data_IF_112201847114
#
_entry.id   IF_112201847114
#
_cell.length_a   1.000
_cell.length_b   1.000
_cell.length_c   1.000
_cell.angle_alpha   90.00
_cell.angle_beta   90.00
_cell.angle_gamma   90.00
#
_symmetry.space_group_name_H-M   'P 1'
#
loop_
_entity.id
_entity.type
_entity.pdbx_description
1 polymer ?
#
# COMPACT_ATOMS: atom_id res chain seq x y z
N UNK A 1 -21.32 -40.65 17.98
CA UNK A 1 -20.90 -41.94 18.17
C UNK A 1 -19.34 -41.28 18.81
N UNK A 2 -19.20 -42.03 19.94
CA UNK A 2 -17.94 -40.83 20.50
C UNK A 2 -16.41 -41.67 19.36
N UNK A 3 -15.90 -40.13 18.83
CA UNK A 3 -15.08 -39.98 17.61
C UNK A 3 -13.57 -40.79 18.24
N UNK A 4 -13.36 -42.23 17.83
CA UNK A 4 -11.91 -42.19 18.52
C UNK A 4 -10.96 -41.43 18.16
N UNK A 5 -10.34 -40.63 19.53
CA UNK A 5 -9.43 -39.84 18.75
C UNK A 5 -8.28 -39.99 17.80
N UNK A 6 -8.06 -41.49 17.66
CA UNK A 6 -7.47 -41.54 16.42
C UNK A 6 -7.49 -41.89 15.09
N UNK A 7 -8.94 -41.47 14.88
CA UNK A 7 -9.60 -41.56 14.20
C UNK A 7 -9.63 -40.22 13.36
N UNK A 8 -9.74 -39.30 14.39
CA UNK A 8 -9.57 -38.02 13.85
C UNK A 8 -7.94 -37.85 13.47
N UNK A 9 -7.50 -38.14 14.16
CA UNK A 9 -5.76 -38.00 13.15
C UNK A 9 -5.66 -38.40 12.06
N UNK A 10 -6.18 -39.53 11.44
CA UNK A 10 -6.41 -40.35 10.12
C UNK A 10 -6.75 -39.26 9.51
N UNK A 11 -8.19 -38.89 9.84
CA UNK A 11 -8.96 -38.31 8.91
C UNK A 11 -8.74 -36.81 8.52
N UNK A 12 -7.94 -36.44 9.27
CA UNK A 12 -6.93 -34.76 8.78
C UNK A 12 -5.93 -34.99 7.83
N UNK A 13 -5.24 -36.35 8.19
CA UNK A 13 -3.92 -36.88 7.39
C UNK A 13 -4.93 -36.92 5.74
N UNK A 14 -6.03 -37.77 5.79
CA UNK A 14 -6.63 -38.10 4.53
C UNK A 14 -6.91 -37.12 4.07
N UNK A 15 -8.08 -36.26 4.49
CA UNK A 15 -8.54 -34.60 3.98
C UNK A 15 -7.14 -34.63 3.23
N UNK A 16 -6.36 -33.83 3.65
CA UNK A 16 -4.80 -32.84 3.33
C UNK A 16 -4.75 -33.67 1.89
N UNK A 17 -4.84 -35.09 2.12
CA UNK A 17 -4.03 -35.58 1.10
C UNK A 17 -5.02 -35.80 -0.07
N UNK A 18 -6.33 -35.65 0.20
CA UNK A 18 -7.28 -35.88 -1.33
C UNK A 18 -8.08 -34.45 -1.37
N UNK A 19 -7.26 -33.06 -0.64
CA UNK A 19 -7.46 -31.57 -0.83
C UNK A 19 -6.51 -31.21 -1.86
N UNK A 20 -5.56 -32.34 -1.89
CA UNK A 20 -4.33 -31.85 -2.62
C UNK A 20 -4.33 -31.48 -3.96
N UNK A 21 -4.34 -30.11 -4.44
CA UNK A 21 -5.00 -29.75 -5.79
C UNK A 21 -3.25 -30.57 -7.15
N UNK A 22 -2.06 -30.65 -6.32
CA UNK A 22 -1.07 -30.47 -7.12
C UNK A 22 -1.15 -32.29 -7.62
N UNK A 23 -1.34 -33.06 -6.58
CA UNK A 23 -1.30 -34.86 -6.53
C UNK A 23 -2.69 -35.53 -6.29
N UNK A 24 -2.62 -36.55 -6.90
CA UNK A 24 -3.57 -37.25 -7.03
C UNK A 24 -2.89 -38.84 -6.39
N UNK A 25 -3.56 -39.35 -4.97
CA UNK A 25 -2.87 -40.23 -4.30
C UNK A 25 -3.82 -41.74 -4.48
N UNK A 26 -2.76 -42.85 -4.45
CA UNK A 26 -3.53 -44.12 -4.33
C UNK A 26 -3.87 -44.32 -2.70
N UNK A 27 -4.45 -45.33 -2.92
CA UNK A 27 -4.68 -45.75 -1.38
C UNK A 27 -3.81 -46.34 -0.42
N UNK A 28 -3.27 -46.61 -1.23
CA UNK A 28 -1.42 -47.35 -0.41
C UNK A 28 -0.53 -46.26 -0.06
N UNK A 29 -0.76 -45.12 -0.91
CA UNK A 29 0.24 -44.13 -0.79
C UNK A 29 -0.65 -43.54 0.39
N UNK A 30 -1.50 -42.69 0.42
CA UNK A 30 -2.32 -42.69 1.63
C UNK A 30 -2.62 -43.20 2.84
N UNK A 31 -2.20 -44.46 2.76
CA UNK A 31 -2.02 -45.87 3.54
C UNK A 31 -0.30 -45.16 4.55
N UNK A 32 0.66 -45.15 3.57
CA UNK A 32 1.94 -44.60 3.52
C UNK A 32 2.43 -43.37 4.64
N UNK A 33 1.29 -42.27 3.98
CA UNK A 33 1.27 -41.06 4.61
C UNK A 33 0.76 -41.03 6.37
N UNK A 34 -0.63 -41.60 6.75
CA UNK A 34 -1.21 -42.15 7.56
C UNK A 34 -0.49 -42.60 8.52
N UNK A 35 0.51 -43.98 8.63
CA UNK A 35 1.16 -44.30 9.39
C UNK A 35 2.27 -43.36 10.38
N UNK A 36 2.91 -43.25 9.07
CA UNK A 36 4.20 -42.49 9.17
C UNK A 36 3.60 -40.68 10.09
N UNK A 37 2.54 -39.94 9.99
CA UNK A 37 2.13 -38.96 10.93
C UNK A 37 1.36 -39.77 12.03
N UNK A 38 0.68 -41.06 11.99
CA UNK A 38 0.01 -40.57 13.24
C UNK A 38 0.55 -41.81 14.19
N UNK A 39 1.70 -42.34 13.92
CA UNK A 39 1.97 -43.60 14.56
C UNK A 39 0.87 -44.69 14.65
N UNK A 40 -0.05 -44.60 13.59
CA UNK A 40 -1.00 -45.30 13.71
C UNK A 40 -0.76 -46.78 12.82
N UNK A 41 -0.78 -47.99 13.76
CA UNK A 41 -0.60 -49.79 12.70
C UNK A 41 -2.01 -50.18 12.13
N UNK A 42 -2.31 -49.05 11.22
CA UNK A 42 -3.80 -49.50 10.42
C UNK A 42 -3.94 -50.39 8.89
N UNK A 43 -4.33 -50.70 8.77
CA UNK A 43 -4.11 -51.62 6.88
C UNK A 43 -4.97 -50.98 6.28
N UNK A 44 -4.97 -51.22 4.93
CA UNK A 44 -5.16 -49.98 3.66
C UNK A 44 -7.22 -50.46 4.46
N UNK A 45 -7.38 -51.34 4.39
CA UNK A 45 -9.48 -51.99 5.00
C UNK A 45 -9.82 -50.51 5.51
N UNK A 46 -8.91 -50.76 6.41
CA UNK A 46 -9.17 -49.18 7.45
C UNK A 46 -9.00 -47.69 6.94
N UNK A 47 -8.60 -47.48 6.14
CA UNK A 47 -8.25 -46.33 4.92
C UNK A 47 -9.43 -46.06 4.09
N UNK A 48 -9.58 -47.51 3.20
CA UNK A 48 -10.79 -47.31 2.60
C UNK A 48 -12.00 -47.13 3.31
N UNK A 49 -12.42 -47.74 4.29
CA UNK A 49 -13.60 -46.96 5.43
C UNK A 49 -13.16 -46.07 5.92
N UNK A 50 -12.33 -45.12 6.31
CA UNK A 50 -12.11 -43.88 6.89
C UNK A 50 -12.29 -42.75 5.66
N UNK A 51 -12.10 -43.27 4.10
CA UNK A 51 -12.45 -42.46 2.97
C UNK A 51 -13.64 -42.75 2.97
N UNK A 52 -14.33 -43.74 3.04
CA UNK A 52 -15.89 -43.73 2.58
C UNK A 52 -16.73 -42.80 3.99
N UNK A 53 -16.44 -43.35 5.35
CA UNK A 53 -16.80 -42.11 6.05
C UNK A 53 -16.68 -40.67 5.74
N UNK A 54 -15.64 -40.26 5.27
CA UNK A 54 -15.27 -38.71 4.26
C UNK A 54 -16.49 -38.74 3.63
N UNK A 55 -16.98 -39.73 2.50
CA UNK A 55 -17.60 -39.78 1.93
C UNK A 55 -19.26 -39.11 2.10
N UNK A 56 -19.50 -40.46 3.07
CA UNK A 56 -20.97 -40.47 3.33
C UNK A 56 -21.61 -40.17 4.94
N UNK A 57 -20.76 -39.59 5.92
CA UNK A 57 -21.06 -39.22 7.08
C UNK A 57 -20.65 -37.70 6.71
N UNK A 58 -19.58 -37.46 6.21
CA UNK A 58 -19.50 -35.49 5.69
C UNK A 58 -19.98 -35.17 4.69
N UNK A 59 -20.01 -36.03 3.44
CA UNK A 59 -20.84 -35.11 2.67
C UNK A 59 -19.71 -35.08 1.29
N UNK A 60 -18.53 -35.21 1.60
CA UNK A 60 -17.55 -34.87 0.40
C UNK A 60 -17.52 -35.97 -0.85
N UNK A 61 -17.67 -35.38 -1.93
CA UNK A 61 -17.81 -36.00 -3.13
C UNK A 61 -16.55 -36.35 -3.46
N UNK A 62 -16.20 -37.82 -4.31
CA UNK A 62 -15.21 -38.08 -3.96
C UNK A 62 -15.20 -38.62 -5.99
N UNK A 63 -13.79 -38.00 -6.64
CA UNK A 63 -13.43 -38.33 -8.01
C UNK A 63 -12.54 -39.24 -8.00
N UNK A 64 -13.13 -40.63 -8.50
CA UNK A 64 -11.94 -41.79 -8.47
C UNK A 64 -11.55 -42.30 -9.76
N UNK A 65 -10.05 -42.11 -10.21
CA UNK A 65 -9.56 -42.53 -11.55
C UNK A 65 -9.36 -43.77 -11.23
N UNK A 66 -10.55 -44.61 -12.53
CA UNK A 66 -10.31 -46.09 -12.44
C UNK A 66 -9.06 -46.43 -13.36
N UNK A 67 -8.25 -45.47 -14.04
CA UNK A 67 -6.51 -45.83 -14.30
C UNK A 67 -5.91 -47.00 -13.42
N UNK A 68 -4.70 -47.12 -14.34
CA UNK A 68 -3.60 -47.92 -13.87
C UNK A 68 -3.51 -48.30 -12.46
N UNK A 69 -3.78 -47.13 -11.25
CA UNK A 69 -3.59 -47.19 -10.27
C UNK A 69 -4.81 -46.44 -8.95
N UNK A 70 -6.12 -46.52 -9.88
CA UNK A 70 -6.97 -46.16 -8.37
C UNK A 70 -6.61 -45.32 -7.47
N UNK A 71 -6.64 -43.78 -8.20
CA UNK A 71 -6.05 -43.33 -6.94
C UNK A 71 -7.60 -41.98 -6.65
N UNK A 72 -7.58 -41.86 -5.46
CA UNK A 72 -8.95 -40.80 -5.24
C UNK A 72 -8.30 -39.46 -4.87
N UNK A 73 -9.24 -38.69 -4.65
CA UNK A 73 -9.21 -37.13 -4.34
C UNK A 73 -11.15 -37.08 -4.11
N UNK A 74 -11.08 -35.32 -3.42
CA UNK A 74 -12.26 -34.57 -3.21
C UNK A 74 -12.50 -34.41 -4.75
N UNK A 75 -13.62 -33.98 -5.24
CA UNK A 75 -14.14 -33.50 -6.42
C UNK A 75 -14.10 -32.18 -6.30
N UNK A 76 -14.23 -31.41 -5.25
CA UNK A 76 -13.94 -29.73 -5.13
C UNK A 76 -13.15 -29.94 -4.22
N UNK A 77 -11.37 -30.28 -4.14
CA UNK A 77 -10.29 -29.96 -3.42
C UNK A 77 -9.76 -28.23 -2.47
N UNK A 78 -11.25 -27.45 -2.93
CA UNK A 78 -10.82 -26.01 -2.81
C UNK A 78 -11.51 -26.07 -1.25
N UNK A 79 -12.35 -26.77 -0.92
CA UNK A 79 -12.78 -26.80 0.32
C UNK A 79 -12.46 -28.27 1.08
N UNK A 80 -11.13 -28.11 2.13
CA UNK A 80 -10.86 -29.16 2.87
C UNK A 80 -11.98 -29.20 4.13
N UNK A 81 -12.23 -30.62 4.76
CA UNK A 81 -13.23 -30.74 5.78
C UNK A 81 -12.47 -30.37 7.39
N UNK A 82 -10.93 -30.90 7.87
CA UNK A 82 -10.43 -29.83 8.77
C UNK A 82 -9.52 -29.10 8.18
N UNK A 83 -9.50 -28.07 8.89
CA UNK A 83 -8.22 -26.83 8.62
C UNK A 83 -7.12 -27.40 8.58
N UNK A 84 -6.20 -27.22 7.28
CA UNK A 84 -4.64 -27.36 7.36
C UNK A 84 -4.23 -27.00 8.56
N UNK A 85 -3.73 -27.44 9.48
CA UNK A 85 -2.48 -27.04 10.45
C UNK A 85 -1.38 -26.51 9.85
N UNK A 86 -0.42 -25.59 9.34
CA UNK A 86 0.23 -25.35 8.54
C UNK A 86 1.41 -26.08 9.09
N UNK A 87 2.15 -26.62 8.32
CA UNK A 87 3.45 -27.36 8.47
C UNK A 87 4.21 -26.32 8.84
N UNK A 88 5.30 -26.98 9.20
CA UNK A 88 6.39 -26.07 10.16
C UNK A 88 6.83 -25.48 9.59
N UNK A 89 7.19 -25.95 8.11
CA UNK A 89 8.36 -24.62 7.14
C UNK A 89 7.00 -23.42 6.77
N UNK A 90 5.67 -23.84 6.31
CA UNK A 90 4.51 -23.16 6.14
C UNK A 90 4.86 -22.05 7.30
N UNK A 91 4.83 -22.64 8.78
CA UNK A 91 4.49 -21.44 9.60
C UNK A 91 5.72 -20.88 10.36
N UNK A 92 7.04 -21.54 9.79
CA UNK A 92 8.07 -20.61 9.71
C UNK A 92 8.14 -19.63 8.31
N UNK A 93 7.92 -20.02 7.59
CA UNK A 93 7.65 -19.20 6.20
C UNK A 93 6.57 -17.28 6.79
N UNK A 94 5.92 -17.78 7.34
CA UNK A 94 4.52 -17.09 8.15
C UNK A 94 5.40 -15.86 8.68
N UNK A 95 5.96 -16.85 9.74
CA UNK A 95 6.75 -15.95 10.59
C UNK A 95 7.73 -15.03 10.45
N UNK A 96 8.74 -15.55 9.33
CA UNK A 96 9.27 -14.65 8.57
C UNK A 96 8.56 -13.85 7.98
N UNK A 97 7.49 -13.49 7.27
CA UNK A 97 7.05 -12.23 6.65
C UNK A 97 6.08 -11.49 7.30
N UNK A 98 5.41 -12.10 8.24
CA UNK A 98 5.25 -11.32 9.69
C UNK A 98 6.11 -11.08 10.89
N UNK A 99 7.48 -10.92 10.73
CA UNK A 99 8.74 -10.52 11.26
C UNK A 99 8.89 -9.22 10.08
N UNK A 100 8.98 -10.03 9.17
CA UNK A 100 9.17 -8.47 7.90
C UNK A 100 8.16 -7.46 7.84
N UNK A 101 6.88 -7.79 7.92
CA UNK A 101 5.96 -6.67 7.78
C UNK A 101 6.02 -5.98 9.11
N UNK A 102 6.12 -6.64 10.26
CA UNK A 102 6.47 -6.01 11.63
C UNK A 102 7.67 -4.63 11.91
N UNK A 103 8.44 -4.70 10.94
CA UNK A 103 9.30 -3.58 10.66
C UNK A 103 8.73 -2.67 9.76
N UNK A 104 7.63 -2.62 9.08
CA UNK A 104 7.05 -1.09 8.98
C UNK A 104 6.23 -0.84 9.82
N UNK A 105 6.17 0.59 9.73
CA UNK A 105 5.56 1.47 11.05
C UNK A 105 4.00 1.74 10.56
N UNK A 106 3.32 1.34 11.51
CA UNK A 106 2.22 1.29 11.74
C UNK A 106 1.49 -0.09 10.93
N UNK A 107 2.10 -1.38 10.66
CA UNK A 107 1.31 -2.50 10.49
C UNK A 107 1.42 -3.06 11.66
N UNK A 108 2.12 -3.13 13.01
CA UNK A 108 1.51 -3.54 14.18
C UNK A 108 0.78 -3.40 14.64
N UNK A 109 -0.04 -2.25 14.76
CA UNK A 109 -1.10 -1.83 15.20
C UNK A 109 -2.58 -2.55 14.31
N UNK A 110 -2.23 -3.08 13.43
CA UNK A 110 -3.56 -3.96 12.39
C UNK A 110 -4.12 -4.95 13.44
N UNK A 111 -4.85 -5.30 13.89
CA UNK A 111 -6.09 -5.87 14.52
C UNK A 111 -5.26 -7.18 13.62
N UNK A 112 -5.52 -7.86 12.79
CA UNK A 112 -5.34 -8.83 12.26
C UNK A 112 -3.49 -9.25 12.56
N UNK A 113 -3.08 -8.51 12.47
CA UNK A 113 -1.36 -8.97 12.37
C UNK A 113 -1.16 -8.97 13.95
N UNK A 114 -1.92 -8.76 14.98
CA UNK A 114 -1.78 -9.11 16.70
C UNK A 114 -2.56 -10.47 16.51
N UNK A 115 -3.23 -10.55 15.83
CA UNK A 115 -4.39 -11.94 15.86
C UNK A 115 -3.42 -12.55 15.84
N UNK A 116 -2.44 -13.08 14.24
CA UNK A 116 -1.88 -13.60 13.83
C UNK A 116 -0.27 -13.57 14.90
N UNK A 117 0.15 -13.05 15.30
CA UNK A 117 1.32 -12.30 16.13
C UNK A 117 1.17 -13.51 17.23
N UNK A 118 -0.40 -13.31 17.98
CA UNK A 118 -0.64 -13.90 18.93
C UNK A 118 -0.72 -15.72 19.09
N UNK A 119 -0.93 -15.79 17.64
CA UNK A 119 -1.94 -17.29 17.16
C UNK A 119 -0.24 -18.21 16.51
N UNK A 120 0.74 -17.54 16.42
CA UNK A 120 1.86 -18.57 15.74
C UNK A 120 2.69 -18.40 16.97
N UNK A 121 2.38 -17.22 17.94
CA UNK A 121 3.24 -17.08 18.94
C UNK A 121 4.32 -16.75 19.01
N UNK A 122 4.23 -15.66 18.01
CA UNK A 122 5.83 -14.35 17.87
C UNK A 122 5.81 -14.06 19.24
N UNK A 123 6.41 -14.16 20.22
CA UNK A 123 6.98 -13.54 21.08
C UNK A 123 7.44 -12.45 21.35
N UNK A 124 7.35 -11.51 21.89
CA UNK A 124 7.83 -10.29 22.08
C UNK A 124 9.02 -10.02 22.55
N UNK A 125 9.33 -11.09 22.48
CA UNK A 125 11.04 -11.03 23.20
C UNK A 125 12.05 -10.68 21.92
N UNK A 126 12.60 -9.92 22.20
CA UNK A 126 13.89 -9.08 22.17
C UNK A 126 13.32 -8.40 20.92
N UNK A 127 13.85 -6.29 21.34
CA UNK A 127 14.04 -5.46 20.48
C UNK A 127 15.17 -5.73 19.72
N UNK A 128 15.21 -7.12 18.61
CA UNK A 128 15.89 -7.19 17.49
C UNK A 128 16.25 -5.81 16.80
N UNK A 129 17.45 -4.85 16.83
CA UNK A 129 17.57 -4.31 15.49
C UNK A 129 16.75 -4.71 14.56
N UNK A 130 16.37 -3.64 14.21
CA UNK A 130 15.52 -3.52 12.79
C UNK A 130 16.49 -3.70 11.86
N UNK A 131 16.46 -4.49 10.89
CA UNK A 131 17.21 -4.94 9.51
C UNK A 131 17.07 -3.77 8.70
N UNK A 132 15.84 -2.99 8.76
CA UNK A 132 15.28 -2.32 8.09
C UNK A 132 14.66 -0.91 8.85
N UNK A 133 15.49 -0.09 8.92
CA UNK A 133 15.06 0.94 9.82
C UNK A 133 14.38 2.17 8.67
N UNK A 134 13.24 2.80 8.67
CA UNK A 134 12.45 4.11 8.18
C UNK A 134 12.82 5.16 9.15
N UNK A 135 13.32 6.27 8.12
CA UNK A 135 13.54 7.07 8.89
C UNK A 135 12.28 7.99 9.80
N UNK A 136 12.53 8.08 10.91
CA UNK A 136 11.34 8.69 12.11
C UNK A 136 10.60 9.58 12.14
N UNK A 137 9.81 9.58 11.79
CA UNK A 137 8.79 10.69 11.78
C UNK A 137 7.91 10.65 13.36
N UNK A 138 8.04 10.96 14.69
CA UNK A 138 7.00 11.08 15.89
C UNK A 138 5.74 11.62 15.48
N UNK A 139 5.27 12.25 14.01
CA UNK A 139 4.12 12.46 13.93
C UNK A 139 2.68 10.94 13.92
N UNK A 140 3.73 9.88 13.27
CA UNK A 140 2.39 8.84 13.05
C UNK A 140 2.38 8.18 14.69
N UNK A 141 2.74 8.47 15.52
CA UNK A 141 2.21 8.29 17.39
C UNK A 141 0.75 8.38 17.08
N UNK A 142 -0.12 9.28 16.51
CA UNK A 142 -1.31 9.97 16.35
C UNK A 142 -1.98 9.14 15.85
N UNK A 143 -1.83 8.39 14.41
CA UNK A 143 -2.82 7.36 13.70
C UNK A 143 -2.79 6.09 13.67
N UNK A 144 -1.96 5.07 14.22
CA UNK A 144 -1.90 4.03 13.93
C UNK A 144 -2.70 3.25 14.50
N UNK A 145 -3.92 3.31 15.24
CA UNK A 145 -5.18 2.81 15.15
C UNK A 145 -5.87 3.17 14.48
N UNK A 146 -6.10 4.15 13.64
CA UNK A 146 -6.82 4.84 13.18
C UNK A 146 -6.85 4.93 11.91
N UNK A 147 -5.39 4.58 11.13
CA UNK A 147 -4.62 3.74 10.08
C UNK A 147 -5.81 2.21 9.89
N UNK A 148 -5.64 1.57 10.85
CA UNK A 148 -6.04 0.57 10.98
C UNK A 148 -7.01 -0.20 10.90
N UNK A 149 -8.42 0.72 11.18
CA UNK A 149 -9.50 1.12 11.47
C UNK A 149 -9.74 1.45 9.75
N UNK A 150 -8.94 2.48 9.14
CA UNK A 150 -9.92 2.89 8.20
C UNK A 150 -8.84 1.69 7.09
N UNK A 151 -8.06 1.35 6.96
CA UNK A 151 -8.22 -0.22 6.02
C UNK A 151 -8.89 -1.10 6.41
N UNK A 152 -9.88 -1.24 7.54
CA UNK A 152 -10.30 -2.35 7.90
C UNK A 152 -11.93 -2.15 6.88
N UNK A 153 -12.45 -0.40 7.03
CA UNK A 153 -12.96 0.08 6.66
C UNK A 153 -13.40 0.05 5.02
N UNK A 154 -12.15 0.38 4.46
CA UNK A 154 -11.76 0.27 3.22
C UNK A 154 -12.04 -1.18 2.10
N UNK A 155 -11.22 -2.00 2.95
CA UNK A 155 -11.54 -3.14 2.79
C UNK A 155 -12.75 -4.21 3.05
N UNK A 156 -13.79 -3.63 3.96
CA UNK A 156 -15.06 -4.20 4.03
C UNK A 156 -15.90 -3.82 2.75
N UNK A 157 -15.69 -2.12 2.70
CA UNK A 157 -16.76 -1.23 1.82
C UNK A 157 -17.07 -0.57 2.37
N UNK A 158 -16.95 0.12 3.42
CA UNK A 158 -17.71 0.35 4.34
C UNK A 158 -17.98 2.10 4.49
N UNK A 159 -19.07 2.56 4.23
CA UNK A 159 -19.90 3.72 4.37
C UNK A 159 -19.14 4.57 6.03
N UNK A 160 -18.77 5.58 6.25
CA UNK A 160 -18.38 5.79 7.70
C UNK A 160 -18.31 7.35 7.30
N UNK A 161 -18.21 7.99 8.98
CA UNK A 161 -18.53 8.90 9.59
C UNK A 161 -17.41 9.89 10.37
N UNK A 162 -16.48 10.79 9.42
CA UNK A 162 -15.18 10.89 10.02
C UNK A 162 -15.76 12.81 10.36
N UNK A 163 -14.82 12.84 11.94
CA UNK A 163 -14.84 14.41 11.94
C UNK A 163 -13.35 14.91 11.37
N UNK A 164 -13.51 15.86 10.62
CA UNK A 164 -11.91 16.52 10.56
C UNK A 164 -12.13 17.87 10.70
N UNK A 165 -10.95 18.55 10.56
CA UNK A 165 -10.51 19.84 10.84
C UNK A 165 -9.76 20.63 9.46
N UNK A 166 -9.60 20.97 8.79
CA UNK A 166 -8.60 21.96 7.83
C UNK A 166 -8.15 22.37 8.75
N UNK A 167 -6.87 23.24 7.69
CA UNK A 167 -6.16 24.37 9.15
C UNK A 167 -6.80 25.65 8.65
N UNK A 168 -7.11 25.94 9.70
CA UNK A 168 -7.07 27.53 9.66
C UNK A 168 -8.74 27.50 9.66
N UNK A 169 -9.88 26.14 9.82
CA UNK A 169 -11.44 26.29 9.64
C UNK A 169 -11.75 25.54 10.73
N UNK A 170 -13.09 25.60 11.09
CA UNK A 170 -13.73 24.90 11.93
C UNK A 170 -13.54 23.27 11.53
N UNK A 171 -13.80 22.30 12.84
CA UNK A 171 -14.14 20.75 13.10
C UNK A 171 -15.44 20.99 12.51
N UNK A 172 -15.66 20.08 11.39
CA UNK A 172 -16.39 19.36 10.58
C UNK A 172 -16.66 17.99 10.44
N UNK A 173 -18.07 17.55 10.53
CA UNK A 173 -18.46 15.94 10.36
C UNK A 173 -18.52 15.45 8.92
N UNK A 174 -18.24 14.99 8.55
CA UNK A 174 -18.00 14.38 6.73
C UNK A 174 -18.76 12.39 6.94
N UNK A 175 -19.87 12.32 6.28
CA UNK A 175 -20.26 11.08 5.68
C UNK A 175 -19.26 10.82 4.35
N UNK A 176 -18.76 10.30 4.27
CA UNK A 176 -17.78 9.96 3.15
C UNK A 176 -17.95 8.21 2.83
N UNK A 177 -17.64 7.66 1.34
CA UNK A 177 -16.81 7.09 0.82
C UNK A 177 -15.34 6.36 0.89
N UNK A 178 -14.82 5.94 1.95
CA UNK A 178 -13.64 5.68 2.18
C UNK A 178 -13.08 4.74 0.78
N UNK A 179 -11.74 5.14 0.03
CA UNK A 179 -11.23 4.25 -1.23
C UNK A 179 -9.86 3.98 -0.81
N UNK A 180 -8.79 4.64 -0.36
CA UNK A 180 -7.33 4.24 -0.60
C UNK A 180 -6.30 5.27 0.35
N UNK A 181 -5.96 4.30 1.61
CA UNK A 181 -5.06 4.79 2.17
C UNK A 181 -3.33 5.10 1.22
N UNK A 182 -2.99 6.70 1.68
CA UNK A 182 -2.24 6.71 0.42
C UNK A 182 -0.97 7.64 1.82
N UNK A 183 0.39 7.47 1.88
CA UNK A 183 1.24 7.95 2.33
C UNK A 183 2.38 9.34 1.07
N UNK A 184 2.27 10.46 1.73
CA UNK A 184 3.51 11.13 0.87
C UNK A 184 3.98 12.06 1.88
N UNK A 185 5.46 12.09 1.28
CA UNK A 185 6.49 13.20 2.90
C UNK A 185 5.77 13.10 4.27
N UNK A 186 5.92 11.53 5.01
CA UNK A 186 5.55 10.89 6.40
C UNK A 186 4.07 11.34 6.81
N UNK A 187 3.21 11.88 5.91
CA UNK A 187 2.46 12.16 6.28
C UNK A 187 0.78 11.08 5.33
N UNK A 188 0.07 10.46 6.53
CA UNK A 188 -1.03 9.66 5.48
C UNK A 188 -1.91 10.45 5.30
N UNK A 189 -2.62 10.12 4.11
CA UNK A 189 -3.66 10.41 3.15
C UNK A 189 -5.28 9.08 3.39
N UNK A 190 -6.39 9.78 3.61
CA UNK A 190 -7.37 9.08 3.28
C UNK A 190 -8.03 9.72 2.07
N UNK A 191 -8.44 9.29 0.87
CA UNK A 191 -8.90 9.76 -0.32
C UNK A 191 -10.48 8.86 -0.05
N UNK A 192 -11.15 9.65 -0.07
CA UNK A 192 -12.73 9.68 -0.06
C UNK A 192 -13.39 10.59 -1.15
N UNK A 193 -14.50 10.06 -1.38
CA UNK A 193 -16.12 11.35 -1.58
C UNK A 193 -16.52 11.16 -0.71
N UNK A 194 -17.75 12.66 -0.18
CA UNK A 194 -18.67 12.51 0.34
C UNK A 194 -19.65 12.00 0.09
N UNK A 195 -20.53 11.94 0.92
CA UNK A 195 -21.95 11.13 0.78
C UNK A 195 -22.60 12.36 0.49
N UNK A 196 -23.29 12.31 -0.34
CA UNK A 196 -24.78 13.68 -0.94
C UNK A 196 -25.61 13.08 -2.09
N UNK A 197 -26.73 13.90 -2.30
CA UNK A 197 -27.65 13.23 -3.14
C UNK A 197 -27.26 14.27 -4.40
N UNK A 198 -26.06 15.09 -4.79
CA UNK A 198 -25.63 15.48 -6.17
C UNK A 198 -24.56 15.08 -6.20
N UNK A 199 -23.70 13.98 -6.00
CA UNK A 199 -22.09 13.82 -5.63
C UNK A 199 -22.30 12.21 -6.30
N UNK A 200 -21.75 12.88 -7.65
CA UNK A 200 -21.49 11.56 -8.43
C UNK A 200 -20.20 11.40 -8.26
N UNK A 201 -19.90 9.98 -7.70
CA UNK A 201 -18.82 9.27 -7.31
C UNK A 201 -17.97 9.28 -7.99
N UNK A 202 -18.11 9.58 -9.69
CA UNK A 202 -17.76 9.58 -10.78
C UNK A 202 -16.93 10.51 -11.58
N UNK A 203 -16.88 11.32 -10.48
CA UNK A 203 -15.85 12.66 -11.02
C UNK A 203 -14.43 12.94 -10.34
N UNK A 204 -13.41 12.72 -10.62
CA UNK A 204 -12.11 12.92 -10.28
C UNK A 204 -12.20 13.84 -9.23
N UNK A 205 -12.68 15.52 -9.19
CA UNK A 205 -13.47 16.19 -8.99
C UNK A 205 -13.54 15.94 -6.99
N UNK A 206 -14.37 14.93 -6.70
CA UNK A 206 -14.82 14.80 -6.11
C UNK A 206 -13.96 14.00 -4.93
N UNK A 207 -12.85 13.67 -5.50
CA UNK A 207 -12.30 12.53 -4.40
C UNK A 207 -11.55 13.94 -3.53
N UNK A 208 -11.83 13.67 -2.45
CA UNK A 208 -10.58 14.53 -1.12
C UNK A 208 -9.87 14.12 -0.72
N UNK A 209 -8.29 14.79 -0.15
CA UNK A 209 -7.60 13.90 0.70
C UNK A 209 -8.02 14.65 1.80
N UNK A 210 -8.27 13.77 2.56
CA UNK A 210 -8.36 13.99 4.10
C UNK A 210 -6.91 13.37 4.96
N UNK A 211 -5.84 14.57 5.58
CA UNK A 211 -4.55 14.22 6.28
C UNK A 211 -5.41 13.64 7.88
N UNK A 212 -4.76 12.41 7.83
CA UNK A 212 -5.27 11.34 9.11
C UNK A 212 -4.89 12.02 10.13
N UNK A 213 -3.66 13.18 10.74
CA UNK A 213 -3.18 14.07 11.42
C UNK A 213 -4.68 14.96 11.99
N UNK A 214 -4.99 15.30 10.93
CA UNK A 214 -6.60 16.24 11.05
C UNK A 214 -7.47 15.47 11.17
N UNK A 215 -7.67 14.47 11.36
CA UNK A 215 -9.04 13.61 11.40
C UNK A 215 -8.78 13.05 13.08
N UNK A 216 -10.32 12.71 13.66
CA UNK A 216 -10.20 12.43 14.81
C UNK A 216 -10.03 11.17 15.02
N UNK A 217 -9.40 10.24 15.79
CA UNK A 217 -9.29 8.92 16.59
C UNK A 217 -10.43 7.76 15.82
N UNK A 218 -11.27 9.03 16.15
CA UNK A 218 -13.20 7.58 16.17
C UNK A 218 -13.92 8.30 15.51
N UNK A 219 -14.41 7.17 14.71
CA UNK A 219 -15.31 7.20 13.44
C UNK A 219 -16.40 6.61 13.94
N UNK A 220 -17.35 6.30 13.23
CA UNK A 220 -18.08 5.31 12.92
C UNK A 220 -18.99 5.08 11.28
N UNK A 221 -19.37 4.09 11.83
CA UNK A 221 -20.02 3.07 10.22
C UNK A 221 -21.10 4.10 10.19
N UNK A 222 -21.87 3.80 8.85
CA UNK A 222 -23.21 3.99 8.51
C UNK A 222 -23.80 3.24 7.67
N UNK A 223 -24.01 2.35 8.46
CA UNK A 223 -24.79 0.58 7.94
C UNK A 223 -25.99 1.08 7.01
N UNK A 224 -26.66 1.98 7.38
CA UNK A 224 -27.83 2.11 6.27
C UNK A 224 -27.64 2.61 5.04
N UNK A 225 -26.30 3.73 4.85
CA UNK A 225 -25.60 3.96 3.32
C UNK A 225 -25.06 2.65 3.03
N UNK A 226 -25.54 2.76 1.52
CA UNK A 226 -24.70 1.32 0.53
C UNK A 226 -23.38 2.24 0.34
N UNK A 227 -22.22 1.62 0.18
CA UNK A 227 -21.12 1.82 -0.18
C UNK A 227 -21.16 2.48 -1.41
N UNK A 228 -20.82 3.23 -2.14
CA UNK A 228 -20.29 3.00 -3.99
C UNK A 228 -19.10 3.35 -3.84
N UNK A 229 -18.26 2.38 -4.60
CA UNK A 229 -16.98 2.39 -5.45
C UNK A 229 -16.50 3.47 -6.30
N UNK A 230 -15.51 4.04 -6.43
CA UNK A 230 -14.82 4.73 -7.68
C UNK A 230 -14.67 4.20 -8.82
N UNK A 231 -15.04 4.79 -10.28
CA UNK A 231 -14.61 4.01 -11.13
C UNK A 231 -13.45 5.21 -11.55
N UNK A 232 -13.16 5.97 -10.85
CA UNK A 232 -11.91 6.54 -10.93
C UNK A 232 -10.65 5.77 -10.97
N UNK A 233 -9.63 5.92 -11.62
CA UNK A 233 -8.23 5.36 -11.40
C UNK A 233 -7.50 5.97 -10.73
N UNK A 234 -6.86 5.60 -9.18
CA UNK A 234 -6.61 6.16 -7.82
C UNK A 234 -5.08 6.71 -8.66
N UNK A 235 -5.01 5.95 -9.16
CA UNK A 235 -3.21 6.16 -9.35
C UNK A 235 -2.97 6.63 -10.20
N UNK A 236 -3.58 6.69 -11.35
CA UNK A 236 -3.31 7.59 -13.03
C UNK A 236 -3.61 8.51 -12.49
N UNK A 237 -4.56 9.33 -11.39
CA UNK A 237 -5.13 10.60 -10.64
C UNK A 237 -3.29 11.10 -10.50
N UNK A 238 -2.82 10.28 -9.27
CA UNK A 238 -0.93 10.73 -9.28
C UNK A 238 0.06 10.90 -10.27
N UNK A 239 -0.10 10.38 -11.26
CA UNK A 239 0.75 10.43 -12.41
C UNK A 239 1.02 11.78 -13.25
N UNK A 240 0.21 12.68 -12.57
CA UNK A 240 -0.11 13.81 -13.38
C UNK A 240 0.73 15.10 -12.25
N UNK A 241 0.58 14.67 -10.91
CA UNK A 241 0.98 15.85 -9.58
C UNK A 241 2.39 14.78 -8.77
N UNK A 242 3.10 16.08 -8.45
CA UNK A 242 4.17 15.77 -7.10
C UNK A 242 3.06 15.72 -6.27
N UNK A 243 3.21 14.47 -5.19
CA UNK A 243 2.34 14.72 -4.12
C UNK A 243 1.07 14.14 -3.85
N UNK A 244 0.16 14.55 -3.38
CA UNK A 244 -0.87 14.43 -3.36
C UNK A 244 -2.50 15.22 -3.51
N UNK A 245 -2.08 16.55 -3.44
CA UNK A 245 -2.72 17.71 -3.72
C UNK A 245 -3.11 17.78 -5.64
N UNK A 246 -3.94 17.79 -6.30
CA UNK A 246 -4.69 17.99 -7.38
C UNK A 246 -5.63 19.23 -7.60
N UNK A 247 -5.39 20.45 -8.66
CA UNK A 247 -6.46 21.15 -8.57
C UNK A 247 -6.51 21.32 -10.25
N UNK A 248 -7.80 20.78 -10.60
CA UNK A 248 -8.58 20.42 -11.65
C UNK A 248 -8.28 21.68 -12.40
N UNK A 249 -8.30 23.00 -11.97
CA UNK A 249 -8.08 23.83 -12.78
C UNK A 249 -7.18 24.46 -13.17
N UNK A 250 -6.32 23.47 -13.05
CA UNK A 250 -4.49 23.45 -13.60
C UNK A 250 -4.38 22.32 -14.96
N UNK A 251 -3.69 22.85 -15.72
CA UNK A 251 -3.59 22.05 -16.89
C UNK A 251 -2.16 21.19 -16.50
N UNK A 252 -1.90 19.97 -17.44
CA UNK A 252 -0.31 19.55 -17.12
C UNK A 252 0.57 20.72 -17.77
N UNK A 253 1.71 21.01 -17.10
CA UNK A 253 2.35 21.35 -18.03
C UNK A 253 3.91 20.58 -17.80
N UNK A 254 4.54 21.67 -18.89
CA UNK A 254 5.60 21.07 -19.49
C UNK A 254 6.89 21.63 -19.13
N UNK A 255 7.06 21.65 -17.64
CA UNK A 255 8.44 22.15 -17.06
C UNK A 255 9.65 21.87 -17.20
N UNK A 256 10.22 22.98 -17.78
CA UNK A 256 11.62 22.76 -17.57
C UNK A 256 12.34 23.63 -16.61
N UNK A 257 13.63 22.86 -16.16
CA UNK A 257 14.53 23.40 -15.44
C UNK A 257 15.90 23.36 -15.25
N UNK A 258 16.70 23.68 -15.32
CA UNK A 258 18.52 23.91 -15.08
C UNK A 258 18.50 23.33 -13.77
N UNK A 259 19.63 22.42 -13.98
CA UNK A 259 20.61 22.07 -12.74
C UNK A 259 21.86 22.04 -12.19
N UNK A 260 22.37 22.64 -11.36
CA UNK A 260 23.81 22.67 -11.35
C UNK A 260 24.73 21.71 -11.68
N UNK A 261 25.77 21.75 -11.77
CA UNK A 261 26.63 20.45 -11.76
C UNK A 261 26.60 19.78 -10.10
N UNK A 262 26.47 20.52 -9.34
CA UNK A 262 26.83 20.01 -7.60
C UNK A 262 25.46 19.17 -7.33
N UNK A 263 24.24 19.74 -8.10
CA UNK A 263 22.85 18.47 -7.53
C UNK A 263 22.76 17.87 -8.87
N UNK A 264 22.98 17.85 -10.07
CA UNK A 264 22.68 16.91 -11.14
C UNK A 264 23.10 15.41 -11.19
N UNK A 265 23.43 14.95 -10.16
CA UNK A 265 23.19 13.32 -10.04
C UNK A 265 22.53 12.96 -8.96
N UNK A 266 22.35 14.26 -8.30
CA UNK A 266 20.94 13.48 -7.41
C UNK A 266 19.93 13.80 -7.77
N UNK A 267 19.28 14.66 -8.85
CA UNK A 267 18.18 14.91 -9.45
C UNK A 267 18.35 13.74 -10.69
N UNK A 268 19.52 13.10 -11.07
CA UNK A 268 19.50 12.00 -12.17
C UNK A 268 18.83 10.59 -11.45
N UNK A 269 19.71 10.44 -9.85
CA UNK A 269 19.41 9.41 -9.20
C UNK A 269 17.89 9.30 -8.39
N UNK A 270 17.72 10.44 -8.35
CA UNK A 270 16.11 10.85 -7.58
C UNK A 270 15.27 11.88 -8.28
N UNK A 271 14.24 11.24 -9.34
CA UNK A 271 13.89 12.12 -10.08
C UNK A 271 12.62 12.75 -9.16
N UNK A 272 12.20 14.03 -9.71
CA UNK A 272 11.06 15.04 -9.31
C UNK A 272 9.95 14.43 -9.42
N UNK A 273 9.82 13.98 -10.72
CA UNK A 273 8.33 12.96 -11.05
C UNK A 273 8.84 12.02 -12.27
N UNK A 274 7.80 10.97 -12.40
CA UNK A 274 8.28 9.95 -13.33
C UNK A 274 8.62 10.25 -14.82
N UNK A 275 8.12 11.23 -15.38
CA UNK A 275 7.88 11.96 -16.77
C UNK A 275 9.55 12.48 -16.82
N UNK A 276 10.24 12.50 -15.86
CA UNK A 276 11.87 13.70 -16.46
C UNK A 276 12.43 13.23 -17.14
N UNK A 277 12.78 13.68 -17.76
CA UNK A 277 13.53 13.29 -19.01
C UNK A 277 15.04 14.58 -19.33
N UNK A 278 16.04 14.50 -19.49
CA UNK A 278 16.98 15.47 -19.22
C UNK A 278 17.28 15.69 -21.38
N UNK A 279 17.34 17.03 -21.01
CA UNK A 279 17.85 17.21 -22.49
C UNK A 279 18.84 17.31 -22.79
N UNK A 280 19.15 16.84 -24.02
CA UNK A 280 20.85 16.39 -24.54
C UNK A 280 20.54 16.94 -26.33
N UNK A 281 21.69 16.88 -26.64
CA UNK A 281 22.21 17.71 -28.09
C UNK A 281 21.54 19.07 -28.36
N UNK A 282 20.52 19.36 -29.44
CA UNK A 282 20.24 20.63 -30.06
C UNK A 282 18.76 21.47 -29.22
N UNK A 283 18.54 20.27 -28.35
CA UNK A 283 17.50 20.78 -27.22
C UNK A 283 18.27 21.70 -26.11
N UNK A 284 19.18 20.41 -25.58
CA UNK A 284 20.12 21.60 -24.34
C UNK A 284 20.61 22.78 -25.09
N UNK A 285 21.27 22.49 -26.06
CA UNK A 285 22.17 24.23 -26.92
C UNK A 285 21.37 25.14 -26.84
N UNK A 286 19.71 24.72 -27.44
CA UNK A 286 18.69 26.03 -27.42
C UNK A 286 18.59 26.72 -26.01
N UNK A 287 18.34 26.03 -24.94
CA UNK A 287 18.40 26.09 -23.62
C UNK A 287 19.66 26.92 -23.24
N UNK A 288 20.61 26.61 -23.31
CA UNK A 288 21.73 27.16 -22.56
C UNK A 288 21.89 28.65 -23.90
N UNK A 289 21.89 28.36 -24.78
CA UNK A 289 21.76 29.79 -25.59
C UNK A 289 20.78 30.49 -25.45
N UNK A 290 19.71 30.63 -24.73
CA UNK A 290 18.68 31.36 -24.20
C UNK A 290 18.84 31.37 -22.82
N UNK A 291 19.35 30.96 -22.20
CA UNK A 291 19.66 31.51 -20.66
C UNK A 291 21.32 30.99 -20.44
N UNK A 292 21.98 32.09 -21.34
CA UNK A 292 24.00 31.83 -21.13
C UNK A 292 24.32 31.63 -19.49
N UNK A 293 23.34 32.50 -18.30
CA UNK A 293 23.51 32.32 -16.96
C UNK A 293 23.93 30.94 -16.30
N UNK A 294 23.25 29.85 -16.84
CA UNK A 294 23.39 28.16 -16.57
C UNK A 294 23.95 27.38 -17.47
N UNK A 295 25.27 27.82 -17.67
CA UNK A 295 26.53 27.65 -18.86
C UNK A 295 27.00 26.24 -17.96
N UNK A 296 27.01 25.13 -18.67
CA UNK A 296 27.66 24.32 -17.58
C UNK A 296 26.45 23.13 -16.83
N UNK A 297 25.26 23.92 -16.88
CA UNK A 297 24.25 22.94 -15.89
C UNK A 297 23.52 22.33 -16.89
N UNK A 298 22.98 21.08 -16.34
CA UNK A 298 22.58 20.34 -16.85
C UNK A 298 20.59 20.81 -16.82
N UNK A 299 19.92 20.14 -17.94
CA UNK A 299 18.53 20.94 -18.55
C UNK A 299 17.99 19.67 -18.37
N UNK A 300 16.63 19.65 -17.80
CA UNK A 300 15.68 18.89 -17.20
C UNK A 300 14.25 19.48 -17.44
N UNK A 301 13.49 18.08 -18.15
CA UNK A 301 12.03 18.54 -18.44
C UNK A 301 11.36 17.39 -17.34
N UNK A 302 9.93 17.94 -16.99
CA UNK A 302 8.87 17.20 -16.56
C UNK A 302 7.66 17.87 -16.89
N UNK A 303 6.52 16.35 -17.09
CA UNK A 303 5.07 17.02 -17.46
C UNK A 303 4.40 16.70 -16.05
N UNK A 304 3.77 17.51 -15.39
CA UNK A 304 2.94 17.97 -14.15
C UNK A 304 1.92 19.19 -14.21
N UNK A 305 1.35 18.56 -13.24
CA UNK A 305 0.29 19.74 -12.59
C UNK A 305 0.86 20.29 -11.61
N UNK A 306 1.21 21.93 -11.91
CA UNK A 306 1.48 22.84 -10.66
C UNK A 306 0.83 22.49 -9.97
N UNK A 307 1.41 22.27 -8.78
CA UNK A 307 0.82 22.12 -6.98
C UNK A 307 1.91 22.75 -6.28
N UNK A 308 1.08 22.72 -4.60
CA UNK A 308 2.10 23.18 -3.95
C UNK A 308 3.40 22.38 -3.44
N UNK A 309 3.04 20.74 -3.54
CA UNK A 309 4.22 20.41 -3.38
C UNK A 309 5.51 19.86 -4.70
N UNK A 310 4.86 20.43 -5.62
CA UNK A 310 5.43 20.70 -6.78
C UNK A 310 7.30 21.77 -6.68
N UNK A 311 6.07 22.94 -6.13
CA UNK A 311 6.43 23.96 -5.71
C UNK A 311 7.68 24.26 -4.46
N UNK A 312 7.45 22.91 -3.30
CA UNK A 312 8.03 22.95 -2.34
C UNK A 312 9.26 22.12 -2.31
N UNK A 313 8.84 21.05 -3.29
CA UNK A 313 10.13 20.08 -3.92
C UNK A 313 11.42 20.86 -4.95
N UNK A 314 10.67 21.64 -5.89
CA UNK A 314 11.35 22.12 -6.62
C UNK A 314 12.53 23.92 -5.54
N UNK A 315 11.62 24.07 -4.46
CA UNK A 315 11.99 25.32 -3.65
C UNK A 315 13.58 24.24 -2.64
N UNK A 316 13.25 23.26 -2.33
CA UNK A 316 13.82 22.49 -1.80
C UNK A 316 15.71 22.34 -1.97
N UNK A 317 16.16 22.54 -3.42
CA UNK A 317 17.02 22.59 -4.02
C UNK A 317 17.97 23.97 -3.98
N UNK A 318 17.00 25.22 -3.60
CA UNK A 318 17.35 26.29 -2.92
C UNK A 318 18.28 27.12 -4.60
N UNK A 319 19.24 27.04 -4.44
CA UNK A 319 20.22 28.19 -5.93
C UNK A 319 20.89 26.82 -6.47
N UNK A 320 20.50 25.55 -6.30
CA UNK A 320 21.18 24.43 -7.58
C UNK A 320 19.93 24.16 -8.22
N UNK A 321 18.83 24.49 -8.09
CA UNK A 321 18.23 24.43 -9.19
C UNK A 321 17.41 25.95 -10.38
N UNK A 322 16.79 26.33 -11.02
CA UNK A 322 16.03 27.00 -11.51
C UNK A 322 15.15 26.47 -12.66
N UNK A 323 14.02 27.23 -12.26
CA UNK A 323 13.06 27.00 -13.30
C UNK A 323 13.05 27.52 -14.88
N UNK A 324 12.99 27.20 -15.81
CA UNK A 324 13.45 28.08 -16.99
C UNK A 324 11.70 28.50 -17.32
N UNK A 325 11.22 27.69 -18.03
CA UNK A 325 10.00 27.38 -18.40
C UNK A 325 8.55 26.51 -17.74
N UNK A 326 7.50 27.03 -17.56
CA UNK A 326 7.03 27.99 -18.43
C UNK A 326 7.22 29.15 -17.49
N UNK A 327 6.95 30.47 -18.16
CA UNK A 327 7.21 31.86 -17.25
C UNK A 327 6.17 32.03 -16.08
N UNK A 328 4.98 31.54 -15.96
CA UNK A 328 4.22 31.33 -15.05
C UNK A 328 4.90 30.29 -13.70
N UNK A 329 5.34 29.26 -14.04
CA UNK A 329 5.73 28.58 -12.51
C UNK A 329 7.36 29.42 -12.48
N UNK A 330 8.33 29.52 -13.52
CA UNK A 330 9.64 30.44 -13.21
C UNK A 330 9.16 31.61 -12.54
N UNK A 331 8.19 32.74 -12.83
CA UNK A 331 8.10 33.82 -12.20
C UNK A 331 7.21 33.48 -10.81
N UNK A 332 6.64 32.35 -10.41
CA UNK A 332 6.04 31.66 -8.82
C UNK A 332 7.56 31.35 -8.09
N UNK A 333 8.68 30.66 -8.69
CA UNK A 333 9.68 30.57 -8.10
C UNK A 333 10.32 31.36 -7.75
N UNK A 334 10.46 32.66 -8.28
CA UNK A 334 11.14 33.81 -8.32
C UNK A 334 10.59 34.64 -7.05
N UNK A 335 9.42 34.62 -7.06
CA UNK A 335 8.48 35.22 -5.95
C UNK A 335 8.84 34.64 -4.46
N UNK A 336 8.88 33.23 -4.55
CA UNK A 336 9.25 32.67 -3.45
C UNK A 336 10.56 32.43 -3.01
N UNK A 337 11.34 33.03 -3.84
CA UNK A 337 12.90 33.09 -3.73
C UNK A 337 13.43 34.64 -3.49
N UNK A 338 12.95 35.56 -3.51
CA UNK A 338 12.54 36.79 -2.72
C UNK A 338 11.97 37.02 -1.65
N UNK A 339 10.62 35.86 -1.53
CA UNK A 339 10.19 36.09 0.10
C UNK A 339 11.01 35.38 1.32
N UNK A 340 11.76 34.18 0.54
CA UNK A 340 12.64 33.62 1.50
C UNK A 340 13.57 35.04 1.85
N UNK A 341 14.41 35.94 0.90
CA UNK A 341 15.91 36.61 0.92
C UNK A 341 14.97 37.71 2.07
N UNK A 342 13.49 38.01 1.61
CA UNK A 342 13.76 38.60 2.86
C UNK A 342 12.92 38.66 4.15
N UNK A 343 12.45 37.58 4.24
CA UNK A 343 12.74 37.01 5.27
C UNK A 343 14.07 36.85 6.52
N UNK A 344 15.21 36.81 5.76
CA UNK A 344 16.41 37.40 6.06
C UNK A 344 17.15 38.46 6.13
N UNK A 345 16.44 39.80 4.90
CA UNK A 345 16.82 40.94 5.99
C UNK A 345 17.56 40.92 4.62
N UNK A 346 18.50 40.33 3.74
CA UNK A 346 19.15 40.12 2.54
C UNK A 346 19.03 41.22 1.78
N UNK A 347 17.53 41.31 0.94
CA UNK A 347 17.60 42.34 0.18
C UNK A 347 18.11 43.56 0.37
N UNK A 348 18.05 44.52 1.61
CA UNK A 348 18.64 45.48 1.44
C UNK A 348 19.77 45.72 1.75
N UNK A 349 20.28 44.81 2.33
CA UNK A 349 21.95 44.33 2.22
C UNK A 349 22.22 44.68 0.81
N UNK A 350 22.43 43.47 -0.30
CA UNK A 350 22.75 43.40 -1.72
C UNK A 350 22.09 45.04 -2.51
N UNK A 351 21.36 45.26 -2.25
CA UNK A 351 20.94 47.28 -2.90
C UNK A 351 21.64 48.00 -2.43
N UNK A 352 22.58 47.49 -0.91
CA UNK A 352 23.22 48.65 -0.89
C UNK A 352 24.99 48.34 -1.50
N UNK A 353 25.18 47.31 -1.56
CA UNK A 353 26.52 46.97 -1.51
C UNK A 353 26.86 46.86 -3.71
N UNK A 354 25.58 47.43 -4.33
CA UNK A 354 25.83 47.81 -5.28
C UNK A 354 25.31 48.88 -6.07
N UNK A 355 25.49 49.83 -4.84
CA UNK A 355 25.58 51.53 -5.26
C UNK A 355 27.04 51.62 -4.58
#
# INVERSE_FOLDING_TARGET
MPVNKDALKRYRVIDRLLSDPNHDYTTEQILQYVKRETDSNVGIRMIQKDIRALEDEFGKEMARNKGRRGTVRYEDQSTPLFYQELTSDEEELLREVLRTLGQFEGLDNFTWFDLLSKKLKLKEDQKVCPIISFGENDILQFSTNLLGRLFTAISRRKTIKIKYQPYGKDKKGYEIYPYQLRQFNHRWYLLATPVGDEVEPYKEDLICNFALDRMDQDFGYLEDIPYIDTPVDLEARFDEIVGVTLYENEDVECIYFAVSPASVNYVRSKMIHRTQMEAEGDELQEYLEKYPQFSGWAVFSIECRPNPELYSLLSSYGGNLAVLEPSVIRDEMAKRALSIAKNYDIVNKIVLDNQ
#
